data_IF_971339210000
#
_entry.id   IF_971339210000
#
_cell.length_a   1.000
_cell.length_b   1.000
_cell.length_c   1.000
_cell.angle_alpha   90.00
_cell.angle_beta   90.00
_cell.angle_gamma   90.00
#
_symmetry.space_group_name_H-M   'P 1'
#
loop_
_entity.id
_entity.type
_entity.pdbx_description
1 polymer ?
#
# COMPACT_ATOMS: atom_id res chain seq x y z
N UNK A 1 2.40 6.30 -25.82
CA UNK A 1 1.94 6.37 -27.50
C UNK A 1 1.34 7.89 -27.45
N UNK A 2 0.26 8.01 -26.88
CA UNK A 2 -0.88 9.25 -27.62
C UNK A 2 -0.45 10.44 -26.92
N UNK A 3 0.18 10.62 -26.35
CA UNK A 3 1.08 12.13 -25.54
C UNK A 3 1.86 12.21 -26.64
N UNK A 4 2.56 11.41 -27.17
CA UNK A 4 3.54 11.43 -28.22
C UNK A 4 3.07 12.01 -29.54
N UNK A 5 1.70 10.94 -29.98
CA UNK A 5 1.06 11.46 -31.07
C UNK A 5 0.80 12.71 -31.13
N UNK A 6 -0.01 13.22 -30.30
CA UNK A 6 -0.28 14.44 -30.38
C UNK A 6 0.73 15.68 -30.14
N UNK A 7 1.88 15.41 -29.55
CA UNK A 7 2.83 16.25 -29.67
C UNK A 7 3.72 16.09 -31.25
N UNK A 8 3.84 15.05 -31.60
CA UNK A 8 4.20 14.52 -32.98
C UNK A 8 2.69 15.44 -34.20
N UNK A 9 2.26 15.93 -33.72
CA UNK A 9 0.95 16.43 -34.72
C UNK A 9 0.82 17.89 -34.14
N UNK A 10 1.81 18.68 -33.48
CA UNK A 10 2.11 20.11 -33.01
C UNK A 10 0.89 20.15 -32.09
N UNK A 11 0.02 19.12 -31.25
CA UNK A 11 -0.24 19.75 -29.91
C UNK A 11 0.67 19.23 -29.00
N UNK A 12 1.23 20.56 -28.28
CA UNK A 12 1.55 20.44 -26.91
C UNK A 12 0.69 20.13 -25.94
N UNK A 13 1.55 18.84 -25.77
CA UNK A 13 0.66 18.15 -24.25
C UNK A 13 1.47 17.45 -23.51
N UNK A 14 1.58 17.91 -22.25
CA UNK A 14 2.29 17.41 -21.05
C UNK A 14 2.47 16.12 -20.94
N UNK A 15 3.68 15.36 -20.38
CA UNK A 15 3.31 13.51 -20.55
C UNK A 15 3.09 13.67 -18.78
N UNK A 16 1.67 13.16 -18.58
CA UNK A 16 1.71 12.80 -16.72
C UNK A 16 1.61 11.01 -17.22
N UNK A 17 2.46 10.72 -16.12
CA UNK A 17 2.43 9.27 -16.16
C UNK A 17 1.65 8.53 -15.07
N UNK A 18 1.19 9.77 -14.12
CA UNK A 18 0.53 9.60 -12.69
C UNK A 18 0.92 8.48 -11.75
N UNK A 19 0.44 8.12 -10.63
CA UNK A 19 1.41 7.20 -9.69
C UNK A 19 2.13 6.04 -10.21
N UNK A 20 3.28 5.62 -9.79
CA UNK A 20 3.86 4.73 -10.38
C UNK A 20 3.24 3.30 -9.62
N UNK A 21 3.00 2.59 -10.59
CA UNK A 21 2.55 1.27 -9.74
C UNK A 21 3.37 0.31 -10.96
N UNK A 22 3.49 -0.76 -10.25
CA UNK A 22 4.62 -2.08 -10.81
C UNK A 22 3.88 -2.96 -9.87
N UNK A 23 3.38 -4.21 -10.44
CA UNK A 23 3.80 -5.79 -9.83
C UNK A 23 4.53 -6.54 -10.78
N UNK A 24 4.96 -7.66 -10.00
CA UNK A 24 5.35 -8.77 -10.91
C UNK A 24 5.33 -10.68 -9.46
N UNK A 25 5.20 -11.33 -10.49
CA UNK A 25 5.24 -12.51 -9.70
C UNK A 25 6.72 -13.19 -10.18
N UNK A 26 7.36 -13.80 -9.58
CA UNK A 26 8.31 -14.37 -9.97
C UNK A 26 8.61 -15.83 -9.10
N UNK A 27 8.20 -16.98 -9.54
CA UNK A 27 7.63 -18.35 -8.84
C UNK A 27 6.76 -17.85 -7.76
N UNK A 28 6.96 -18.25 -6.42
CA UNK A 28 6.37 -17.83 -5.83
C UNK A 28 6.18 -16.79 -4.91
N UNK A 29 7.10 -16.08 -5.32
CA UNK A 29 7.37 -14.21 -4.77
C UNK A 29 6.89 -13.28 -5.94
N UNK A 30 5.41 -13.08 -5.33
CA UNK A 30 4.55 -11.61 -5.98
C UNK A 30 4.85 -10.60 -4.91
N UNK A 31 5.33 -9.35 -5.82
CA UNK A 31 5.39 -8.62 -5.25
C UNK A 31 4.64 -7.03 -5.86
N UNK A 32 4.25 -6.16 -5.12
CA UNK A 32 4.03 -4.35 -5.64
C UNK A 32 4.33 -3.53 -5.20
N UNK A 33 4.38 -2.45 -5.97
CA UNK A 33 5.05 -1.32 -5.79
C UNK A 33 4.10 -0.16 -6.02
N UNK A 34 3.81 1.40 -5.30
CA UNK A 34 2.91 1.95 -5.11
C UNK A 34 3.31 3.27 -5.25
N UNK A 35 3.75 4.64 -5.66
CA UNK A 35 4.03 5.51 -5.72
C UNK A 35 6.01 5.20 -5.72
N UNK A 36 6.05 5.70 -4.63
CA UNK A 36 7.92 6.41 -4.73
C UNK A 36 8.02 5.32 -3.24
N UNK A 37 9.17 4.13 -3.42
CA UNK A 37 9.52 3.86 -2.31
C UNK A 37 10.72 3.50 -2.74
N UNK A 38 11.91 4.27 -3.14
CA UNK A 38 13.33 4.26 -3.24
C UNK A 38 13.96 3.02 -2.54
N UNK A 39 15.32 3.05 -2.69
CA UNK A 39 16.14 1.72 -2.02
C UNK A 39 16.66 2.50 -0.77
N UNK A 40 17.29 3.87 -0.46
CA UNK A 40 17.21 4.73 0.33
C UNK A 40 16.62 5.99 0.35
N UNK A 41 16.28 6.77 1.64
CA UNK A 41 16.02 7.93 1.77
C UNK A 41 16.42 8.75 3.33
N UNK A 42 16.13 10.07 3.15
CA UNK A 42 16.53 10.67 3.71
C UNK A 42 15.65 10.75 5.44
N UNK A 43 15.87 10.05 6.64
CA UNK A 43 15.28 9.59 7.95
C UNK A 43 14.37 11.43 8.37
N UNK A 44 15.07 12.15 8.00
CA UNK A 44 15.11 13.43 8.51
C UNK A 44 13.39 14.04 7.79
N UNK A 45 13.21 13.49 6.42
CA UNK A 45 12.25 14.09 5.97
C UNK A 45 11.20 12.89 5.14
N UNK A 46 11.45 11.96 5.70
CA UNK A 46 11.01 10.56 5.27
C UNK A 46 10.49 9.73 6.50
N UNK A 47 9.87 9.40 7.06
CA UNK A 47 9.15 7.99 8.04
C UNK A 47 9.03 7.00 6.93
N UNK A 48 9.35 5.74 7.83
CA UNK A 48 9.02 4.80 7.07
C UNK A 48 8.49 3.44 8.41
N UNK A 49 7.16 3.22 7.52
CA UNK A 49 6.78 1.70 8.59
C UNK A 49 7.27 0.72 7.75
N UNK A 50 7.52 -0.52 8.49
CA UNK A 50 7.38 -1.87 8.21
C UNK A 50 7.14 -2.70 8.79
N UNK A 51 6.52 -3.90 8.25
CA UNK A 51 5.65 -4.88 9.06
C UNK A 51 6.23 -6.42 8.18
N UNK A 52 6.36 -7.25 8.79
CA UNK A 52 7.19 -8.82 7.95
C UNK A 52 6.15 -10.00 9.15
N UNK A 53 5.24 -10.64 8.34
CA UNK A 53 4.65 -11.69 8.96
C UNK A 53 5.50 -12.78 8.72
N UNK A 54 5.92 -13.70 10.33
CA UNK A 54 6.77 -14.79 10.70
C UNK A 54 5.45 -15.69 9.92
N UNK A 55 6.77 -16.78 8.81
CA UNK A 55 8.47 -16.86 9.09
C UNK A 55 9.09 -15.97 7.55
N UNK A 56 8.43 -14.58 7.48
CA UNK A 56 9.37 -14.17 6.56
C UNK A 56 9.15 -14.00 5.44
N UNK A 57 7.89 -14.41 5.01
CA UNK A 57 7.46 -14.69 3.12
C UNK A 57 6.81 -13.44 2.36
N UNK A 58 6.26 -12.62 3.87
CA UNK A 58 5.40 -11.30 3.86
C UNK A 58 5.70 -10.61 4.20
N UNK A 59 5.62 -9.30 3.35
CA UNK A 59 5.79 -7.91 4.36
C UNK A 59 5.38 -6.95 3.10
N UNK A 60 5.04 -5.55 4.14
CA UNK A 60 4.74 -4.54 4.25
C UNK A 60 5.38 -3.46 4.14
N UNK A 61 5.75 -2.63 3.65
CA UNK A 61 6.59 -1.20 3.63
C UNK A 61 5.56 0.09 3.33
N UNK A 62 5.56 0.92 3.80
CA UNK A 62 4.81 2.27 3.60
C UNK A 62 5.62 3.46 3.69
N UNK A 63 6.02 4.10 3.27
CA UNK A 63 6.96 5.46 3.25
C UNK A 63 5.90 6.99 3.19
N UNK A 64 6.22 7.82 4.22
CA UNK A 64 5.54 9.11 4.48
C UNK A 64 6.43 9.84 4.63
N UNK A 65 6.05 11.64 3.88
CA UNK A 65 6.87 12.77 4.06
C UNK A 65 6.73 12.98 5.70
N UNK A 66 7.25 14.27 6.04
CA UNK A 66 6.88 14.60 7.22
C UNK A 66 5.76 14.63 7.98
N UNK A 67 4.82 15.26 7.10
CA UNK A 67 3.64 15.43 7.40
C UNK A 67 2.82 14.32 7.74
N UNK A 68 3.34 13.39 7.85
CA UNK A 68 2.54 11.79 7.41
C UNK A 68 1.68 11.60 6.46
N UNK A 69 1.85 12.22 5.39
CA UNK A 69 1.04 11.58 4.27
C UNK A 69 1.84 10.65 3.63
N UNK A 70 0.96 9.76 3.17
CA UNK A 70 1.82 8.13 2.00
C UNK A 70 2.23 9.00 0.74
N UNK A 71 3.85 8.38 0.62
CA UNK A 71 4.28 8.93 -0.48
C UNK A 71 4.49 7.25 -1.27
N UNK A 72 4.86 6.12 -0.95
CA UNK A 72 4.64 4.93 -1.90
C UNK A 72 4.63 3.59 -0.51
N UNK A 73 4.11 2.52 -1.07
CA UNK A 73 4.28 1.29 -0.50
C UNK A 73 5.00 0.39 -1.33
N UNK A 74 5.09 -0.73 -0.64
CA UNK A 74 6.03 -2.02 -1.30
C UNK A 74 5.26 -2.89 -0.40
N UNK A 75 4.72 -3.88 -1.23
CA UNK A 75 4.24 -5.30 -0.33
C UNK A 75 4.68 -6.48 -0.99
N UNK A 76 5.31 -7.64 -0.22
CA UNK A 76 5.38 -8.82 -0.63
C UNK A 76 4.38 -10.07 -0.43
N UNK A 77 4.11 -11.05 -1.58
CA UNK A 77 3.69 -12.42 -0.90
C UNK A 77 2.22 -11.96 -0.32
N UNK A 78 1.49 -11.01 -0.84
CA UNK A 78 0.14 -11.01 -0.58
C UNK A 78 -0.58 -9.38 -1.83
N UNK A 79 -1.69 -9.82 -2.55
CA UNK A 79 -2.15 -8.38 -3.04
C UNK A 79 -2.65 -7.40 -2.58
N UNK A 80 -2.39 -6.39 -2.73
CA UNK A 80 -3.70 -5.16 -2.94
C UNK A 80 -3.91 -4.60 -3.64
N UNK A 81 -4.79 -3.77 -3.79
CA UNK A 81 -5.85 -3.32 -4.83
C UNK A 81 -5.07 -1.71 -5.31
N UNK A 82 -4.65 -1.86 -6.50
CA UNK A 82 -4.04 -0.37 -7.13
C UNK A 82 -4.84 0.59 -6.72
N UNK A 83 -6.09 0.76 -6.91
CA UNK A 83 -7.22 1.79 -7.17
C UNK A 83 -7.12 2.44 -5.88
N UNK A 84 -6.72 1.67 -4.66
CA UNK A 84 -6.56 2.29 -3.23
C UNK A 84 -5.85 3.35 -3.00
N UNK A 85 -4.56 2.40 -3.69
CA UNK A 85 -2.97 3.10 -3.49
C UNK A 85 -3.10 4.59 -4.17
N UNK A 86 -3.12 4.81 -5.71
CA UNK A 86 -3.49 5.15 -6.42
C UNK A 86 -4.53 7.05 -5.58
N UNK A 87 -5.54 6.33 -5.72
CA UNK A 87 -6.37 7.38 -4.48
C UNK A 87 -5.75 7.70 -3.35
N UNK A 88 -5.08 7.22 -2.54
CA UNK A 88 -4.46 7.42 -1.52
C UNK A 88 -3.01 8.63 -1.23
N UNK A 89 -2.48 8.20 -2.51
CA UNK A 89 -1.30 9.09 -2.87
C UNK A 89 -1.66 10.49 -3.68
N UNK A 90 -2.68 10.24 -4.41
CA UNK A 90 -3.36 11.44 -5.19
C UNK A 90 -3.83 12.59 -4.37
N UNK A 91 -4.74 12.14 -3.21
CA UNK A 91 -6.00 13.19 -1.98
C UNK A 91 -3.93 13.26 -0.43
N UNK A 92 -2.99 12.53 -0.90
CA UNK A 92 -2.29 13.20 0.16
C UNK A 92 -2.95 12.30 1.24
N UNK A 93 -3.25 10.76 1.28
CA UNK A 93 -3.84 10.06 2.68
C UNK A 93 -2.73 10.40 3.70
N UNK A 94 -3.40 10.73 5.19
CA UNK A 94 -2.18 10.22 6.22
C UNK A 94 -1.72 8.66 6.18
N UNK A 95 -0.67 8.58 6.57
CA UNK A 95 -0.56 7.01 6.89
C UNK A 95 -1.34 6.21 7.91
N UNK A 96 -1.86 7.31 9.10
CA UNK A 96 -2.96 6.59 9.91
C UNK A 96 -4.44 6.30 9.01
N UNK A 97 -4.41 7.02 8.27
CA UNK A 97 -6.01 6.99 7.26
C UNK A 97 -6.19 5.59 6.18
N UNK A 98 -4.61 5.60 5.55
CA UNK A 98 -4.30 4.92 4.84
C UNK A 98 -4.41 3.25 5.48
N UNK A 99 -3.57 3.13 6.90
CA UNK A 99 -4.15 2.14 7.79
C UNK A 99 -4.91 1.57 7.80
N UNK A 100 -6.08 2.20 8.38
CA UNK A 100 -7.40 2.45 8.87
C UNK A 100 -8.17 1.90 7.77
N UNK A 101 -8.49 2.37 7.33
CA UNK A 101 -9.28 1.74 5.24
C UNK A 101 -8.05 0.16 5.02
N UNK A 102 -7.47 -0.41 5.24
CA UNK A 102 -6.27 -1.03 4.43
C UNK A 102 -7.17 -2.49 4.50
N UNK A 103 -8.23 -2.39 5.11
CA UNK A 103 -9.03 -3.45 4.75
C UNK A 103 -10.06 -3.68 3.54
N UNK A 104 -9.98 -2.26 3.26
CA UNK A 104 -10.40 -1.92 1.49
C UNK A 104 -9.65 -2.30 0.72
N UNK A 105 -8.76 -1.96 0.67
CA UNK A 105 -7.56 -2.35 -0.10
C UNK A 105 -6.95 -4.36 -0.58
N UNK A 106 -7.72 -4.74 0.62
CA UNK A 106 -7.47 -6.48 0.21
C UNK A 106 -7.97 -6.84 -1.03
N UNK A 107 -7.06 -7.63 -1.99
CA UNK A 107 -7.17 -7.78 -2.93
C UNK A 107 -7.72 -9.29 -2.82
N UNK A 108 -9.26 -9.84 -3.25
CA UNK A 108 -9.50 -11.25 -3.79
C UNK A 108 -9.71 -11.92 -2.57
N UNK A 109 -10.42 -11.50 -1.05
CA UNK A 109 -10.34 -11.60 0.13
C UNK A 109 -10.87 -13.43 0.33
N UNK A 110 -11.21 -14.29 -0.68
CA UNK A 110 -11.69 -15.26 -0.93
C UNK A 110 -10.39 -16.45 -1.14
N UNK A 111 -9.36 -15.42 -1.62
CA UNK A 111 -8.26 -16.23 -2.25
C UNK A 111 -6.55 -15.55 -1.27
N UNK A 112 -6.83 -14.76 -0.39
CA UNK A 112 -5.82 -14.18 -0.17
C UNK A 112 -5.81 -13.77 1.09
N UNK A 113 -5.21 -14.36 2.54
CA UNK A 113 -5.05 -14.26 3.58
C UNK A 113 -5.22 -12.70 4.51
N UNK A 114 -5.68 -12.56 5.03
CA UNK A 114 -5.95 -10.49 5.28
C UNK A 114 -5.31 -10.47 6.56
N UNK A 115 -4.34 -9.91 5.46
CA UNK A 115 -3.07 -9.54 6.87
C UNK A 115 -2.96 -7.68 7.26
N UNK A 116 -4.20 -7.52 6.97
CA UNK A 116 -4.29 -5.98 7.27
C UNK A 116 -4.60 -5.82 9.07
N UNK A 117 -5.07 -6.94 9.59
CA UNK A 117 -5.14 -6.67 11.09
C UNK A 117 -3.50 -6.66 11.76
N UNK A 118 -2.88 -7.62 11.71
CA UNK A 118 -1.73 -7.71 11.76
C UNK A 118 -0.70 -6.29 11.60
N UNK A 119 -1.02 -6.05 10.33
CA UNK A 119 -0.64 -4.84 9.67
C UNK A 119 -0.97 -3.15 10.52
N UNK A 120 -2.47 -3.56 11.01
CA UNK A 120 -2.85 -2.11 11.72
C UNK A 120 -2.36 -2.25 13.17
N UNK A 121 -2.15 -3.62 14.09
CA UNK A 121 -1.48 -3.49 14.72
C UNK A 121 -0.35 -2.96 15.06
N UNK A 122 1.16 -3.51 14.24
CA UNK A 122 2.33 -3.38 13.92
C UNK A 122 2.38 -1.93 13.93
N UNK A 123 1.36 -0.70 12.99
CA UNK A 123 1.84 0.61 12.86
C UNK A 123 1.37 1.17 14.24
N UNK A 124 0.14 0.47 15.15
CA UNK A 124 -0.40 1.75 15.74
C UNK A 124 1.01 0.67 17.46
N UNK A 125 1.38 0.49 16.96
CA UNK A 125 2.59 -0.23 18.21
C UNK A 125 4.08 0.91 17.62
N UNK A 126 4.30 0.89 16.71
CA UNK A 126 5.17 1.96 16.45
C UNK A 126 5.06 3.32 16.21
N UNK A 127 3.84 4.11 15.76
CA UNK A 127 3.41 5.40 15.57
C UNK A 127 2.25 5.57 17.13
N UNK A 128 1.91 4.80 18.03
CA UNK A 128 0.76 5.31 19.05
C UNK A 128 -0.43 6.19 18.09
N UNK A 129 -1.44 6.54 18.67
CA UNK A 129 -2.56 7.23 18.49
C UNK A 129 -3.54 6.69 18.68
N UNK A 130 -4.97 7.06 18.83
CA UNK A 130 -6.46 7.05 18.51
C UNK A 130 -6.81 5.96 17.26
N UNK A 131 -5.77 5.19 16.94
CA UNK A 131 -6.09 4.42 15.71
C UNK A 131 -7.56 3.68 16.44
N UNK A 132 -8.78 3.50 15.23
CA UNK A 132 -9.44 2.42 15.39
C UNK A 132 -9.68 1.57 14.76
N UNK A 133 -9.04 0.21 14.93
CA UNK A 133 -9.00 -0.75 13.79
C UNK A 133 -10.24 -0.90 12.90
N UNK A 134 -10.49 -1.15 11.80
CA UNK A 134 -11.39 -1.49 10.79
C UNK A 134 -12.19 -2.70 11.67
N UNK A 135 -13.59 -2.78 11.73
CA UNK A 135 -14.42 -3.68 12.62
C UNK A 135 -14.01 -5.15 12.01
N UNK A 136 -14.18 -6.21 12.23
CA UNK A 136 -14.02 -7.39 11.71
C UNK A 136 -15.48 -8.02 11.04
N UNK A 137 -15.25 -8.19 9.70
CA UNK A 137 -16.03 -8.56 8.87
C UNK A 137 -17.40 -9.44 9.36
N UNK A 138 -18.40 -9.39 9.64
CA UNK A 138 -19.25 -10.66 10.08
C UNK A 138 -19.00 -11.84 9.61
N UNK A 139 -18.54 -11.88 8.23
CA UNK A 139 -17.84 -13.53 8.11
C UNK A 139 -16.72 -13.69 7.74
N UNK A 140 -15.77 -12.97 8.54
CA UNK A 140 -14.56 -13.47 9.07
C UNK A 140 -14.80 -13.58 10.89
N UNK A 141 -15.52 -13.34 11.48
CA UNK A 141 -16.22 -13.64 12.65
C UNK A 141 -16.89 -15.11 12.48
N UNK A 142 -17.04 -15.39 11.48
CA UNK A 142 -17.82 -16.85 11.16
C UNK A 142 -16.83 -17.88 11.12
N UNK A 143 -15.74 -17.75 10.28
CA UNK A 143 -14.71 -18.34 9.53
C UNK A 143 -13.60 -18.66 10.13
N UNK A 144 -13.06 -17.39 10.83
CA UNK A 144 -12.36 -17.48 12.01
C UNK A 144 -11.71 -18.38 13.16
N UNK A 145 -12.51 -19.28 13.38
CA UNK A 145 -12.62 -19.92 14.52
C UNK A 145 -12.05 -21.44 14.34
N UNK A 146 -11.44 -21.21 13.33
CA UNK A 146 -10.69 -22.55 12.68
C UNK A 146 -9.37 -22.79 12.13
N UNK A 147 -8.33 -22.38 13.26
CA UNK A 147 -6.72 -22.88 13.08
C UNK A 147 -5.98 -22.37 14.49
#
# INVERSE_FOLDING_TARGET
>A
GETLAHNLCKKTVPYEPGIWFNSAKFFDIEYQTYGTVPSTWDEAETKSFYWEHSPGKVCFRMLMNTNHQILGVNNFGFRLRHEFFDQAIREKWSGEKVIAKLDKANFDPEFFAPYYLEIQKAFKAQFGGNFQPAKKSFIQKLFGASV
#
